data_IF_525078499710
#
_entry.id   IF_525078499710
#
_cell.length_a   1.000
_cell.length_b   1.000
_cell.length_c   1.000
_cell.angle_alpha   90.00
_cell.angle_beta   90.00
_cell.angle_gamma   90.00
#
_symmetry.space_group_name_H-M   'P 1'
#
loop_
_entity.id
_entity.type
_entity.pdbx_description
1 polymer ?
#
# COMPACT_ATOMS: atom_id res chain seq x y z
N UNK A 1 30.51 10.68 32.47
CA UNK A 1 30.49 9.11 32.31
C UNK A 1 29.33 8.96 31.59
N UNK A 2 27.94 10.38 31.37
CA UNK A 2 26.68 10.07 30.54
C UNK A 2 26.79 10.40 28.90
N UNK A 3 27.51 11.38 28.64
CA UNK A 3 28.16 12.03 26.81
C UNK A 3 28.20 10.88 26.48
N UNK A 4 29.38 9.98 26.33
CA UNK A 4 30.08 8.69 25.63
C UNK A 4 28.53 7.62 25.58
N UNK A 5 28.07 7.18 26.96
CA UNK A 5 27.22 6.68 26.77
C UNK A 5 26.04 6.63 26.20
N UNK A 6 25.50 7.60 26.20
CA UNK A 6 24.65 8.61 25.42
C UNK A 6 24.44 8.45 23.74
N UNK A 7 25.71 8.49 23.36
CA UNK A 7 26.36 8.38 21.91
C UNK A 7 26.45 6.84 21.87
N UNK A 8 26.78 6.23 22.23
CA UNK A 8 26.77 4.83 21.87
C UNK A 8 25.40 3.96 22.06
N UNK A 9 24.46 4.54 22.77
CA UNK A 9 23.18 4.20 22.80
C UNK A 9 22.48 4.40 21.69
N UNK A 10 22.30 5.56 21.52
CA UNK A 10 21.83 6.31 20.07
C UNK A 10 22.33 5.86 18.57
N UNK A 11 23.70 5.31 18.75
CA UNK A 11 24.19 4.36 17.77
C UNK A 11 23.67 3.45 17.34
N UNK A 12 23.46 2.34 18.62
CA UNK A 12 23.08 1.17 18.62
C UNK A 12 21.43 0.41 18.42
N UNK A 13 20.64 2.28 19.10
CA UNK A 13 19.32 2.02 18.86
C UNK A 13 19.25 2.40 17.28
N UNK A 14 19.59 3.02 16.71
CA UNK A 14 19.64 3.19 15.04
C UNK A 14 20.00 2.36 14.10
N UNK A 15 21.02 1.53 14.26
CA UNK A 15 21.43 0.34 14.12
C UNK A 15 20.07 -0.73 13.85
N UNK A 16 19.79 -0.84 15.78
CA UNK A 16 18.73 -1.70 15.24
C UNK A 16 17.71 -1.61 15.11
N UNK A 17 16.65 0.12 14.91
CA UNK A 17 15.75 0.22 14.39
C UNK A 17 15.85 -0.06 13.12
N UNK A 18 17.08 0.18 12.03
CA UNK A 18 17.26 -0.13 10.47
C UNK A 18 16.97 -1.87 10.44
N UNK A 19 17.29 -2.53 11.18
CA UNK A 19 17.50 -4.02 10.51
C UNK A 19 16.45 -4.83 11.24
N UNK A 20 15.38 -3.84 12.20
CA UNK A 20 14.00 -4.30 12.70
C UNK A 20 12.79 -3.78 11.79
N UNK A 21 13.32 -3.21 10.83
CA UNK A 21 12.49 -2.55 9.67
C UNK A 21 11.92 -2.77 8.85
N UNK A 22 12.72 -4.10 8.68
CA UNK A 22 12.61 -4.59 7.49
C UNK A 22 10.90 -5.55 6.51
N UNK A 23 10.94 -5.94 8.51
CA UNK A 23 9.78 -6.65 8.09
C UNK A 23 8.73 -5.72 7.82
N UNK A 24 8.72 -4.00 8.62
CA UNK A 24 7.23 -3.71 7.49
C UNK A 24 7.49 -3.37 6.38
N UNK A 25 8.71 -2.86 5.73
CA UNK A 25 8.41 -3.15 4.51
C UNK A 25 7.89 -4.56 3.73
N UNK A 26 8.29 -5.96 3.81
CA UNK A 26 7.83 -6.73 2.79
C UNK A 26 5.91 -6.85 3.73
N UNK A 27 5.86 -5.99 4.37
CA UNK A 27 4.67 -6.50 4.56
C UNK A 27 3.63 -5.25 3.82
N UNK A 28 3.99 -4.40 3.49
CA UNK A 28 3.40 -3.45 3.31
C UNK A 28 2.89 -3.52 1.59
N UNK A 29 3.86 -4.86 0.57
CA UNK A 29 4.02 -5.56 -0.52
C UNK A 29 2.65 -6.23 -0.52
N UNK A 30 2.69 -7.06 0.48
CA UNK A 30 1.14 -8.29 0.78
C UNK A 30 -0.09 -7.30 0.36
N UNK A 31 -0.16 -6.61 1.58
CA UNK A 31 -1.65 -5.32 1.28
C UNK A 31 -1.33 -4.22 0.16
N UNK A 32 -0.58 -4.22 -0.57
CA UNK A 32 -0.47 -3.91 -1.57
C UNK A 32 -0.98 -4.49 -3.24
N UNK A 33 -0.13 -6.07 -3.14
CA UNK A 33 -0.97 -6.60 -4.12
C UNK A 33 -2.52 -7.24 -4.11
N UNK A 34 -3.37 -7.38 -2.66
CA UNK A 34 -4.22 -7.50 -2.17
C UNK A 34 -5.17 -6.26 -3.00
N UNK A 35 -4.88 -5.09 -2.40
CA UNK A 35 -5.71 -3.22 -3.14
C UNK A 35 -5.69 -3.40 -4.60
N UNK A 36 -4.60 -4.15 -4.90
CA UNK A 36 -4.22 -4.07 -6.84
C UNK A 36 -5.43 -5.18 -7.26
N UNK A 37 -5.32 -6.57 -6.78
CA UNK A 37 -6.49 -7.01 -7.19
C UNK A 37 -7.92 -6.58 -7.37
N UNK A 38 -8.22 -5.98 -6.34
CA UNK A 38 -9.78 -5.09 -5.79
C UNK A 38 -9.79 -4.67 -7.03
N UNK A 39 -8.73 -3.38 -7.19
CA UNK A 39 -8.63 -2.08 -8.41
C UNK A 39 -8.78 -2.68 -9.59
N UNK A 40 -8.53 -3.48 -9.99
CA UNK A 40 -8.94 -4.37 -11.38
C UNK A 40 -10.49 -4.94 -11.25
N UNK A 41 -10.72 -5.43 -10.32
CA UNK A 41 -12.19 -6.13 -10.42
C UNK A 41 -13.15 -4.93 -10.21
N UNK A 42 -13.05 -3.86 -9.54
CA UNK A 42 -13.70 -2.43 -9.65
C UNK A 42 -13.65 -2.23 -11.03
N UNK A 43 -12.33 -1.76 -11.72
CA UNK A 43 -12.16 -1.11 -12.75
C UNK A 43 -13.23 -2.14 -13.92
N UNK A 44 -13.02 -3.24 -14.18
CA UNK A 44 -14.08 -4.37 -14.75
C UNK A 44 -15.23 -3.99 -15.03
N UNK A 45 -15.73 -3.84 -13.76
CA UNK A 45 -16.96 -4.12 -13.25
C UNK A 45 -17.97 -2.71 -13.51
N UNK A 46 -17.10 -1.16 -13.22
CA UNK A 46 -17.24 -0.13 -13.76
C UNK A 46 -17.49 0.01 -15.13
N UNK A 47 -16.30 -0.65 -16.08
CA UNK A 47 -16.45 -0.50 -17.59
C UNK A 47 -17.80 -1.69 -18.06
N UNK A 48 -18.10 -2.47 -17.86
CA UNK A 48 -19.26 -3.21 -17.92
C UNK A 48 -20.38 -2.43 -18.05
N UNK A 49 -20.76 -2.04 -16.52
CA UNK A 49 -21.62 -1.25 -15.90
C UNK A 49 -21.74 0.03 -16.59
N UNK A 50 -21.06 0.57 -17.29
CA UNK A 50 -20.13 1.92 -18.32
C UNK A 50 -21.34 1.75 -19.26
N UNK A 51 -21.03 0.37 -20.28
CA UNK A 51 -21.80 0.01 -21.31
C UNK A 51 -22.70 -0.01 -21.25
N UNK A 52 -23.55 -0.73 -20.23
CA UNK A 52 -24.80 -1.03 -20.01
C UNK A 52 -25.52 0.62 -19.64
N UNK A 53 -25.44 1.32 -19.36
CA UNK A 53 -26.01 2.67 -18.87
C UNK A 53 -26.07 3.67 -20.42
N UNK A 54 -24.63 3.17 -21.02
CA UNK A 54 -24.73 3.66 -22.73
C UNK A 54 -26.25 3.31 -23.49
N UNK A 55 -25.98 1.90 -23.26
CA UNK A 55 -27.16 1.03 -23.90
C UNK A 55 -28.53 1.88 -23.75
N UNK A 56 -28.94 1.79 -22.08
CA UNK A 56 -29.87 2.25 -21.89
C UNK A 56 -30.72 3.78 -22.23
N UNK A 57 -29.60 4.61 -22.18
CA UNK A 57 -29.61 5.80 -22.62
C UNK A 57 -29.86 6.17 -23.84
N UNK A 58 -28.67 5.16 -25.02
CA UNK A 58 -28.59 5.31 -26.35
C UNK A 58 -29.82 5.26 -26.91
N UNK A 59 -30.99 4.51 -26.34
CA UNK A 59 -32.31 4.17 -26.93
C UNK A 59 -33.58 5.43 -26.51
N UNK A 60 -33.08 6.46 -25.92
CA UNK A 60 -33.89 7.42 -25.24
C UNK A 60 -33.59 8.86 -25.52
N UNK A 61 -31.92 8.74 -26.39
CA UNK A 61 -31.61 9.93 -26.70
C UNK A 61 -31.68 9.93 -28.56
#
# INVERSE_FOLDING_TARGET
>A
MSAFMFTITSYIAGVKDRFTSDEKGATMVEYGIMVAAIAVVVGVAAFALGGRVTTLFGGIL
#
